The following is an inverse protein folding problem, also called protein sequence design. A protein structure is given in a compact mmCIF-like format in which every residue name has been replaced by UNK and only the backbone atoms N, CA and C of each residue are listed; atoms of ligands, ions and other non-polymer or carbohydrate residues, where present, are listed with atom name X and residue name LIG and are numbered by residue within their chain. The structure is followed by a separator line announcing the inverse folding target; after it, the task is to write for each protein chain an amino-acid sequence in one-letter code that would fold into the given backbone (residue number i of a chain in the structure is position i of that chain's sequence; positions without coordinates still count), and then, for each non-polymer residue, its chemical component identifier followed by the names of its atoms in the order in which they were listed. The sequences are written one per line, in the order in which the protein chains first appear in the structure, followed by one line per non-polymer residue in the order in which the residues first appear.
data_IF_688255113343
#
_entry.id   IF_688255113343
#
_cell.length_a   1.000
_cell.length_b   1.000
_cell.length_c   1.000
_cell.angle_alpha   90.00
_cell.angle_beta   90.00
_cell.angle_gamma   90.00
#
_symmetry.space_group_name_H-M   'P 1'
#
loop_
_entity.id
_entity.type
_entity.pdbx_description
1 polymer ?
#
# COMPACT_ATOMS: atom_id res chain seq x y z
N UNK A 1 -48.70 -2.61 -32.30
CA UNK A 1 -49.33 -2.68 -31.24
C UNK A 1 -48.83 -2.60 -29.81
N UNK A 2 -48.39 -1.71 -29.12
CA UNK A 2 -48.94 -0.64 -28.47
C UNK A 2 -49.56 -0.98 -27.28
N UNK A 3 -48.99 -0.95 -26.05
CA UNK A 3 -49.51 -0.76 -24.57
C UNK A 3 -48.66 0.59 -23.77
N UNK A 4 -48.48 1.90 -24.19
CA UNK A 4 -49.50 2.57 -23.44
C UNK A 4 -49.25 3.02 -21.72
N UNK A 5 -48.14 3.54 -21.27
CA UNK A 5 -49.22 4.70 -20.32
C UNK A 5 -50.04 4.40 -19.24
N UNK A 6 -49.83 5.09 -17.90
CA UNK A 6 -48.98 6.24 -17.26
C UNK A 6 -49.87 5.88 -16.18
N UNK A 7 -48.52 6.23 -14.76
CA UNK A 7 -49.39 7.09 -13.70
C UNK A 7 -48.24 8.04 -13.02
N UNK A 8 -48.69 9.17 -12.79
CA UNK A 8 -48.38 10.14 -12.32
C UNK A 8 -49.13 10.27 -11.30
N UNK A 9 -48.50 10.63 -9.96
CA UNK A 9 -48.79 11.31 -8.92
C UNK A 9 -48.48 11.60 -7.99
N UNK A 10 -48.67 13.28 -7.75
CA UNK A 10 -48.52 14.20 -6.67
C UNK A 10 -48.65 13.83 -5.76
N UNK A 11 -47.90 14.53 -4.56
CA UNK A 11 -48.20 15.12 -3.42
C UNK A 11 -47.39 15.96 -2.98
N UNK A 12 -47.56 16.94 -2.37
CA UNK A 12 -46.92 18.25 -1.90
C UNK A 12 -47.39 17.86 -0.37
N UNK A 13 -46.44 18.35 0.24
CA UNK A 13 -46.29 18.58 1.97
C UNK A 13 -45.84 19.59 2.02
N UNK A 14 -45.91 21.01 2.60
CA UNK A 14 -45.48 21.93 3.18
C UNK A 14 -45.25 21.74 4.69
N UNK A 15 -44.80 21.12 5.55
CA UNK A 15 -44.40 20.80 6.87
C UNK A 15 -43.90 21.97 7.15
N UNK A 16 -44.69 22.97 7.60
CA UNK A 16 -43.91 24.73 8.23
C UNK A 16 -43.97 23.85 10.25
N UNK A 17 -42.79 23.65 10.56
CA UNK A 17 -42.77 23.35 11.98
C UNK A 17 -42.00 24.30 12.75
N UNK A 18 -43.03 25.49 12.95
CA UNK A 18 -42.85 26.35 14.36
C UNK A 18 -41.56 25.56 15.54
N UNK A 19 -40.52 25.76 15.51
CA UNK A 19 -39.81 25.08 16.60
C UNK A 19 -40.02 26.58 17.57
N UNK A 20 -40.03 25.99 18.74
CA UNK A 20 -39.69 27.17 19.73
C UNK A 20 -38.51 27.05 19.55
N UNK A 21 -38.10 28.60 19.87
CA UNK A 21 -36.66 28.97 20.14
C UNK A 21 -35.83 28.19 21.75
N UNK A 22 -35.02 27.87 21.26
CA UNK A 22 -34.48 27.30 22.44
C UNK A 22 -33.86 28.57 23.60
N UNK A 23 -34.53 28.67 24.51
CA UNK A 23 -33.88 29.59 25.59
C UNK A 23 -32.69 29.11 26.05
N UNK A 24 -31.75 30.51 25.88
CA UNK A 24 -30.08 30.30 26.06
C UNK A 24 -30.30 29.89 27.59
N UNK A 25 -30.03 28.42 27.44
CA UNK A 25 -29.13 28.20 28.89
C UNK A 25 -28.15 29.03 29.64
N UNK A 26 -28.18 29.19 31.17
CA UNK A 26 -27.27 29.72 31.22
C UNK A 26 -25.51 29.08 30.85
N UNK A 27 -24.29 30.13 30.13
CA UNK A 27 -23.13 29.75 29.88
C UNK A 27 -22.67 29.09 30.98
N UNK A 28 -22.78 27.91 32.08
CA UNK A 28 -21.72 27.13 32.98
C UNK A 28 -20.36 26.76 32.51
N UNK A 29 -19.46 27.77 32.06
CA UNK A 29 -18.21 27.24 31.58
C UNK A 29 -17.94 26.43 31.44
N UNK A 30 -17.37 25.12 30.76
CA UNK A 30 -16.96 23.86 31.00
C UNK A 30 -15.14 24.53 31.31
N UNK A 31 -14.71 23.49 32.50
CA UNK A 31 -13.53 23.87 33.02
C UNK A 31 -12.33 23.75 31.85
N UNK A 32 -11.76 24.70 30.84
CA UNK A 32 -10.69 24.96 30.37
C UNK A 32 -9.39 23.72 30.70
N UNK A 33 -9.46 22.99 30.18
CA UNK A 33 -7.93 21.59 29.90
C UNK A 33 -7.17 22.57 30.37
N UNK A 34 -6.62 22.37 31.35
CA UNK A 34 -5.67 23.20 31.81
C UNK A 34 -4.11 22.96 30.45
N UNK A 35 -3.76 23.84 29.46
CA UNK A 35 -3.13 23.41 28.59
C UNK A 35 -1.98 22.29 29.09
N UNK A 36 -1.57 21.43 29.46
CA UNK A 36 -0.72 20.37 29.71
C UNK A 36 0.76 20.90 28.07
N UNK A 37 1.43 21.85 28.62
CA UNK A 37 2.60 22.55 28.21
C UNK A 37 3.81 21.16 28.29
N UNK A 38 3.25 19.90 27.51
CA UNK A 38 4.24 19.13 27.17
C UNK A 38 5.04 19.01 25.71
N UNK A 39 6.28 19.81 26.65
CA UNK A 39 7.56 20.53 26.07
C UNK A 39 7.78 20.06 24.70
N UNK A 40 8.71 20.58 23.81
CA UNK A 40 8.68 20.46 22.06
C UNK A 40 8.53 18.71 21.79
N UNK A 41 7.24 18.48 21.16
CA UNK A 41 7.46 16.87 20.78
C UNK A 41 8.28 16.70 19.93
N UNK A 42 8.92 15.77 20.13
CA UNK A 42 9.96 15.42 18.53
C UNK A 42 9.24 14.57 18.31
N UNK A 43 8.70 15.05 16.70
CA UNK A 43 8.14 14.43 15.53
C UNK A 43 9.57 13.95 14.21
N UNK A 44 11.06 14.07 14.81
CA UNK A 44 11.65 13.36 13.90
C UNK A 44 10.78 11.94 13.48
N UNK A 45 11.68 11.44 12.33
CA UNK A 45 10.77 10.40 11.89
C UNK A 45 11.39 8.96 12.77
N UNK A 46 12.83 9.11 13.28
CA UNK A 46 12.72 7.97 14.13
C UNK A 46 12.58 8.28 15.38
N UNK A 47 11.25 9.15 16.11
CA UNK A 47 10.91 8.97 17.20
C UNK A 47 9.42 8.60 17.02
N UNK A 48 8.79 8.66 15.43
CA UNK A 48 7.86 8.05 15.35
C UNK A 48 7.86 6.70 14.81
N UNK A 49 9.33 6.05 15.30
CA UNK A 49 9.52 4.88 14.37
C UNK A 49 9.07 4.33 13.15
N UNK A 50 9.62 5.62 11.83
CA UNK A 50 9.63 5.57 10.54
C UNK A 50 10.99 5.16 10.19
N UNK A 51 11.06 4.12 9.87
CA UNK A 51 12.64 3.88 9.04
C UNK A 51 12.73 4.19 7.55
N UNK A 52 13.58 4.36 7.17
CA UNK A 52 13.98 4.77 5.72
C UNK A 52 14.01 3.04 4.96
N UNK A 53 12.57 3.51 3.81
CA UNK A 53 12.99 1.35 3.31
C UNK A 53 14.13 1.20 2.41
N UNK A 54 14.85 -0.13 2.09
CA UNK A 54 15.75 0.02 1.53
C UNK A 54 15.09 0.23 0.04
N UNK A 55 16.17 0.72 -0.94
CA UNK A 55 16.33 0.60 -2.10
C UNK A 55 17.48 0.03 -2.88
N UNK A 56 17.70 -0.91 -3.53
CA UNK A 56 19.18 -1.40 -3.92
C UNK A 56 18.72 -2.19 -5.59
N UNK A 57 19.47 -1.60 -6.49
CA UNK A 57 19.40 -1.62 -7.57
C UNK A 57 20.15 -2.92 -7.92
N UNK A 58 19.81 -4.18 -8.12
CA UNK A 58 20.12 -4.97 -8.50
C UNK A 58 20.32 -5.77 -10.35
N UNK A 59 21.17 -6.34 -11.12
CA UNK A 59 20.71 -6.92 -12.44
C UNK A 59 20.06 -8.04 -12.01
N UNK A 60 19.46 -8.89 -12.95
CA UNK A 60 18.90 -10.02 -13.30
C UNK A 60 19.86 -10.71 -13.94
N UNK A 61 20.91 -11.91 -13.45
CA UNK A 61 22.16 -12.64 -13.84
C UNK A 61 22.16 -14.04 -14.10
N UNK A 62 21.05 -14.78 -13.26
CA UNK A 62 21.00 -16.28 -13.55
C UNK A 62 19.87 -16.78 -13.81
N UNK A 63 19.60 -16.24 -15.46
CA UNK A 63 18.94 -17.33 -16.13
C UNK A 63 19.54 -17.89 -17.22
N UNK A 64 18.82 -19.05 -18.13
CA UNK A 64 19.49 -19.27 -18.94
C UNK A 64 18.34 -19.22 -20.05
N UNK A 65 16.83 -18.27 -19.88
CA UNK A 65 16.04 -17.96 -19.97
C UNK A 65 16.73 -16.35 -21.15
N UNK A 66 15.78 -15.82 -21.45
CA UNK A 66 16.05 -14.05 -21.73
C UNK A 66 15.10 -13.32 -20.92
N UNK A 67 14.57 -13.75 -20.20
CA UNK A 67 13.65 -13.22 -18.64
C UNK A 67 13.59 -14.11 -18.00
N UNK A 68 13.06 -13.58 -16.75
CA UNK A 68 12.48 -13.79 -15.25
C UNK A 68 10.99 -13.41 -15.13
N UNK A 69 10.17 -14.41 -14.61
CA UNK A 69 9.02 -13.88 -13.97
C UNK A 69 8.90 -12.92 -12.86
N UNK A 70 8.81 -11.98 -13.18
CA UNK A 70 7.93 -11.01 -11.73
C UNK A 70 6.16 -11.51 -11.39
N UNK A 71 6.17 -12.32 -10.11
CA UNK A 71 4.64 -12.50 -9.82
C UNK A 71 4.08 -11.45 -8.85
N UNK A 72 2.97 -11.93 -8.77
CA UNK A 72 2.48 -11.01 -7.72
C UNK A 72 2.25 -11.44 -6.32
N UNK A 73 3.53 -12.53 -5.86
CA UNK A 73 3.68 -13.12 -4.68
C UNK A 73 4.86 -13.82 -4.57
N UNK A 74 5.00 -14.52 -3.61
CA UNK A 74 6.33 -15.09 -3.24
C UNK A 74 6.55 -16.52 -3.49
N UNK A 75 6.30 -17.04 -4.82
CA UNK A 75 5.97 -18.77 -5.26
C UNK A 75 5.72 -18.70 -6.31
N UNK A 76 5.39 -19.67 -6.85
CA UNK A 76 5.84 -19.86 -8.16
C UNK A 76 3.93 -20.23 -8.93
N UNK A 77 3.49 -20.61 -7.61
CA UNK A 77 2.25 -20.82 -7.85
C UNK A 77 1.55 -18.96 -8.22
N UNK A 78 1.97 -18.19 -8.07
CA UNK A 78 1.56 -16.58 -7.68
C UNK A 78 1.31 -16.36 -9.59
N UNK A 79 0.46 -15.68 -9.94
CA UNK A 79 0.24 -15.34 -10.98
C UNK A 79 1.55 -14.24 -11.50
N UNK A 80 1.89 -14.75 -13.25
CA UNK A 80 2.88 -13.88 -13.17
C UNK A 80 2.63 -12.56 -13.87
N UNK A 81 2.99 -11.27 -13.15
CA UNK A 81 2.65 -9.46 -13.41
C UNK A 81 3.10 -9.15 -14.89
N UNK A 82 4.59 -9.47 -14.93
CA UNK A 82 5.84 -8.60 -16.02
C UNK A 82 6.92 -9.59 -15.53
N UNK A 83 7.21 -9.90 -16.67
CA UNK A 83 8.70 -10.07 -16.77
C UNK A 83 10.39 -9.20 -16.97
N UNK A 84 11.08 -9.47 -16.03
CA UNK A 84 12.26 -8.65 -15.93
C UNK A 84 13.26 -9.09 -16.87
N UNK A 85 13.73 -8.35 -17.97
CA UNK A 85 15.03 -9.17 -19.21
C UNK A 85 16.43 -9.42 -18.51
N UNK A 86 16.88 -10.70 -18.89
CA UNK A 86 18.08 -11.02 -18.36
C UNK A 86 19.36 -10.32 -18.63
N UNK A 87 20.02 -9.68 -17.64
CA UNK A 87 21.11 -8.22 -17.57
C UNK A 87 20.61 -7.53 -17.73
N UNK A 88 19.22 -7.09 -16.98
CA UNK A 88 18.88 -5.61 -16.85
C UNK A 88 18.62 -5.11 -15.61
N UNK A 89 18.62 -4.11 -15.22
CA UNK A 89 18.94 -3.40 -14.09
C UNK A 89 17.87 -2.75 -13.53
N UNK A 90 17.15 -3.26 -11.95
CA UNK A 90 15.78 -2.96 -11.22
C UNK A 90 16.03 -2.30 -9.92
N UNK A 91 15.48 -1.59 -9.35
CA UNK A 91 14.81 -0.97 -7.88
C UNK A 91 14.57 -2.40 -7.48
N UNK A 92 14.72 -3.01 -6.17
CA UNK A 92 14.13 -3.86 -5.12
C UNK A 92 14.24 -3.30 -3.91
N UNK A 93 12.97 -3.17 -3.23
CA UNK A 93 12.97 -2.73 -1.77
C UNK A 93 13.11 -3.28 -0.77
N UNK A 94 12.48 -5.15 -0.52
CA UNK A 94 12.90 -5.62 0.46
C UNK A 94 12.15 -6.77 0.16
N UNK A 95 12.39 -7.87 0.08
CA UNK A 95 12.30 -9.73 -0.05
C UNK A 95 10.99 -9.99 1.10
N UNK A 96 10.86 -10.96 0.90
CA UNK A 96 10.04 -12.21 1.85
C UNK A 96 10.29 -13.53 1.14
N UNK A 97 10.56 -14.06 2.52
CA UNK A 97 10.34 -15.52 2.46
C UNK A 97 9.11 -16.66 0.91
N UNK A 98 9.44 -17.52 0.55
CA UNK A 98 8.29 -18.00 -0.32
C UNK A 98 9.16 -19.41 -1.04
N UNK A 99 8.58 -19.79 -2.16
CA UNK A 99 8.94 -20.96 -2.57
C UNK A 99 10.36 -21.08 -2.57
N UNK A 100 11.22 -22.04 -2.90
CA UNK A 100 12.63 -21.86 -2.70
C UNK A 100 13.06 -22.48 -4.25
N UNK A 101 14.00 -21.64 -4.81
CA UNK A 101 14.70 -22.46 -6.11
C UNK A 101 16.19 -22.36 -5.95
N UNK A 102 16.57 -23.51 -6.45
CA UNK A 102 18.30 -23.46 -6.09
C UNK A 102 18.64 -23.27 -4.86
N UNK A 103 18.06 -23.56 -4.18
CA UNK A 103 18.38 -23.46 -2.10
C UNK A 103 17.66 -21.98 -2.46
N UNK A 104 17.60 -21.26 -3.14
CA UNK A 104 17.17 -19.66 -2.69
C UNK A 104 15.99 -19.57 -2.48
N UNK A 105 15.15 -19.32 -1.24
CA UNK A 105 13.76 -19.40 -0.49
C UNK A 105 13.77 -17.80 -0.56
N UNK A 106 13.97 -16.37 -1.42
CA UNK A 106 13.68 -15.27 -1.16
C UNK A 106 13.16 -14.70 -2.22
N UNK A 107 12.52 -13.86 -2.25
CA UNK A 107 11.66 -13.50 -3.21
C UNK A 107 11.74 -11.72 -3.05
N UNK A 108 12.47 -11.01 -4.36
CA UNK A 108 12.66 -9.77 -4.27
C UNK A 108 11.94 -8.93 -4.46
N UNK A 109 11.36 -7.71 -4.03
CA UNK A 109 10.19 -6.99 -4.38
C UNK A 109 10.42 -6.37 -5.02
N UNK A 110 9.94 -6.24 -6.17
CA UNK A 110 9.86 -4.99 -7.56
C UNK A 110 8.78 -4.24 -7.19
N UNK A 111 8.91 -3.30 -8.33
CA UNK A 111 7.92 -3.05 -9.15
C UNK A 111 7.72 -2.59 -10.42
N UNK A 112 6.53 -2.87 -11.05
CA UNK A 112 6.30 -2.92 -12.55
C UNK A 112 5.28 -2.50 -12.81
N UNK A 113 4.77 -1.25 -13.83
CA UNK A 113 3.59 -0.91 -14.04
C UNK A 113 2.53 -0.23 -12.45
N UNK A 114 3.71 0.14 -11.93
CA UNK A 114 2.78 0.82 -10.76
C UNK A 114 2.56 -0.31 -9.74
N UNK A 115 2.81 -1.55 -9.82
CA UNK A 115 2.43 -2.78 -9.17
C UNK A 115 3.66 -3.61 -8.39
N UNK A 116 3.41 -3.95 -7.14
CA UNK A 116 4.64 -5.04 -6.50
C UNK A 116 4.35 -6.23 -7.31
N UNK A 117 5.54 -6.95 -7.76
CA UNK A 117 5.85 -7.85 -7.64
C UNK A 117 6.79 -8.28 -7.07
N UNK A 118 7.18 -10.17 -7.11
CA UNK A 118 8.32 -10.33 -6.83
C UNK A 118 9.26 -11.17 -8.01
N UNK A 119 10.74 -10.89 -7.99
CA UNK A 119 11.36 -12.24 -8.55
C UNK A 119 12.00 -13.44 -7.27
N UNK A 120 12.51 -14.60 -7.74
CA UNK A 120 13.14 -15.32 -7.01
C UNK A 120 14.66 -14.78 -6.75
N UNK A 121 15.34 -14.50 -5.58
CA UNK A 121 16.50 -13.90 -5.61
C UNK A 121 17.66 -14.64 -5.72
N UNK A 122 17.28 -15.87 -6.21
CA UNK A 122 18.23 -16.61 -7.15
C UNK A 122 18.50 -16.08 -8.40
N UNK A 123 17.85 -15.50 -8.76
CA UNK A 123 17.86 -14.57 -10.34
C UNK A 123 18.40 -13.09 -10.17
N UNK A 124 18.59 -12.56 -9.07
CA UNK A 124 19.22 -11.14 -8.80
C UNK A 124 20.42 -11.65 -8.42
N UNK A 125 20.91 -10.01 -8.44
CA UNK A 125 23.13 -10.39 -8.31
C UNK A 125 23.29 -10.18 -6.86
N UNK A 126 24.47 -10.21 -6.29
CA UNK A 126 25.06 -10.31 -4.95
C UNK A 126 24.98 -9.12 -4.16
N UNK A 127 24.50 -7.80 -4.80
CA UNK A 127 23.49 -6.84 -4.35
C UNK A 127 22.44 -6.74 -4.16
N UNK A 128 21.75 -7.99 -4.17
CA UNK A 128 20.70 -8.49 -3.74
C UNK A 128 20.34 -9.05 -2.32
N UNK A 129 20.95 -8.47 -1.39
CA UNK A 129 21.35 -9.81 -0.31
C UNK A 129 19.59 -9.50 0.58
N UNK A 130 19.97 -10.35 1.45
CA UNK A 130 18.02 -10.27 2.65
C UNK A 130 18.68 -8.82 3.80
N UNK A 131 20.17 -8.81 3.86
CA UNK A 131 20.41 -8.00 4.43
C UNK A 131 20.77 -6.80 3.67
N UNK A 132 20.82 -6.69 2.21
CA UNK A 132 20.61 -4.95 1.65
C UNK A 132 19.26 -5.07 1.07
N UNK A 133 17.94 -5.46 1.42
CA UNK A 133 16.96 -5.33 1.22
C UNK A 133 16.02 -5.20 2.30
N UNK A 134 16.65 -5.73 3.69
CA UNK A 134 15.46 -6.01 4.77
C UNK A 134 14.36 -6.75 4.37
N UNK A 135 13.03 -7.18 5.53
CA UNK A 135 11.99 -8.45 5.23
C UNK A 135 10.94 -7.38 5.05
N UNK A 136 9.78 -7.32 3.96
CA UNK A 136 8.82 -6.96 3.50
C UNK A 136 7.84 -7.54 4.49
#
# INVERSE_FOLDING_TARGET
MKFQLATVLTLLLPLALAMPAPEAEPENPMPVPELIDDGPQDTSPQALGLEKRSTVRCKIVKSSSASVNCRTGPGFSYPVLARAVTGSTHSFYCYKSGDCYNGNCTWDRAIYNGQYCYINGYYTDNKCTVAALGAC
#
